data_IF_885300335777
#
_entry.id   IF_885300335777
#
_cell.length_a   1.000
_cell.length_b   1.000
_cell.length_c   1.000
_cell.angle_alpha   90.00
_cell.angle_beta   90.00
_cell.angle_gamma   90.00
#
_symmetry.space_group_name_H-M   'P 1'
#
loop_
_entity.id
_entity.type
_entity.pdbx_description
1 polymer ?
#
# COMPACT_ATOMS: atom_id res chain seq x y z
N UNK A 1 -4.77 17.87 2.00
CA UNK A 1 -5.84 17.81 3.29
C UNK A 1 -5.53 15.88 3.53
N UNK A 2 -6.03 15.33 4.61
CA UNK A 2 -5.63 14.67 5.25
C UNK A 2 -7.82 14.02 4.63
N UNK A 3 -7.46 12.69 4.33
CA UNK A 3 -9.02 12.00 3.27
C UNK A 3 -9.52 10.95 4.61
N UNK A 4 -10.25 11.26 5.10
CA UNK A 4 -10.92 9.86 6.22
C UNK A 4 -10.95 8.41 5.30
N UNK A 5 -10.31 7.46 6.16
CA UNK A 5 -10.87 6.38 4.73
C UNK A 5 -11.91 5.42 4.69
N UNK A 6 -13.04 5.48 5.34
CA UNK A 6 -14.21 5.30 5.17
C UNK A 6 -14.24 6.30 3.83
N UNK A 7 -14.15 7.72 3.69
CA UNK A 7 -14.04 8.27 2.22
C UNK A 7 -13.73 7.79 1.41
N UNK A 8 -12.32 7.31 1.49
CA UNK A 8 -11.51 6.38 0.57
C UNK A 8 -12.23 5.55 -0.59
N UNK A 9 -12.68 4.55 0.77
CA UNK A 9 -13.26 3.56 -0.27
C UNK A 9 -14.38 3.74 -0.83
N UNK A 10 -15.21 4.55 0.02
CA UNK A 10 -16.92 5.13 -0.68
C UNK A 10 -16.86 5.95 -1.74
N UNK A 11 -15.42 6.67 -1.98
CA UNK A 11 -15.04 7.18 -3.70
C UNK A 11 -14.53 5.92 -4.58
N UNK A 12 -14.06 4.40 -4.31
CA UNK A 12 -13.38 3.77 -4.94
C UNK A 12 -12.08 4.52 -4.96
N UNK A 13 -11.19 4.87 -4.48
CA UNK A 13 -9.93 5.35 -4.68
C UNK A 13 -9.45 4.61 -4.32
N UNK A 14 -9.58 3.39 -3.07
CA UNK A 14 -9.09 1.90 -3.04
C UNK A 14 -10.01 0.96 -3.15
N UNK A 15 -9.92 0.05 -4.14
CA UNK A 15 -10.57 -1.49 -4.19
C UNK A 15 -9.75 -2.25 -2.96
N UNK A 16 -10.92 -2.52 -2.24
CA UNK A 16 -10.03 -3.42 -1.02
C UNK A 16 -9.93 -5.05 -1.35
N UNK A 17 -9.43 -5.35 -0.65
CA UNK A 17 -9.31 -7.05 -0.62
C UNK A 17 -10.10 -8.06 0.70
N UNK A 18 -10.33 -8.53 0.80
CA UNK A 18 -10.87 -9.61 2.31
C UNK A 18 -9.52 -9.37 3.39
N UNK A 19 -8.67 -9.05 3.32
CA UNK A 19 -7.58 -8.53 4.50
C UNK A 19 -7.72 -7.74 4.75
N UNK A 20 -7.86 -6.24 3.98
CA UNK A 20 -7.80 -5.02 4.42
C UNK A 20 -8.64 -4.88 5.95
N UNK A 21 -8.45 -3.92 6.28
CA UNK A 21 -8.41 -3.38 7.68
C UNK A 21 -8.70 -1.58 7.60
N UNK A 22 -9.66 -0.89 7.79
CA UNK A 22 -9.64 0.52 7.87
C UNK A 22 -9.26 0.71 9.07
N UNK A 23 -8.24 1.88 9.37
CA UNK A 23 -8.37 1.70 10.50
C UNK A 23 -8.22 3.95 10.79
N UNK A 24 -8.26 4.06 12.32
CA UNK A 24 -8.32 5.38 12.41
C UNK A 24 -7.81 6.37 11.70
N UNK A 25 -6.97 6.31 10.80
CA UNK A 25 -6.15 7.38 9.57
C UNK A 25 -5.75 7.05 8.42
N UNK A 26 -5.89 5.72 8.51
CA UNK A 26 -5.31 4.98 7.34
C UNK A 26 -6.08 3.58 7.05
N UNK A 27 -5.52 2.92 5.88
CA UNK A 27 -6.17 1.86 5.44
C UNK A 27 -4.83 0.47 5.30
N UNK A 28 -5.50 -0.69 6.28
CA UNK A 28 -3.97 -1.54 6.27
C UNK A 28 -4.08 -2.67 4.79
N UNK A 29 -3.02 -2.49 4.29
CA UNK A 29 -2.86 -3.02 3.14
C UNK A 29 -2.12 -4.18 3.20
N UNK A 30 -2.39 -5.71 2.87
CA UNK A 30 -1.95 -6.67 2.32
C UNK A 30 -1.03 -7.80 1.11
N UNK A 31 -0.41 -8.61 1.46
CA UNK A 31 0.67 -9.25 0.83
C UNK A 31 -0.36 -10.38 -0.09
N UNK A 32 -0.12 -10.40 -1.10
CA UNK A 32 -0.70 -11.34 -2.31
C UNK A 32 -0.66 -12.88 -2.23
N UNK A 33 0.78 -13.21 -1.78
CA UNK A 33 1.19 -14.34 -1.46
C UNK A 33 2.27 -14.29 -0.25
N UNK A 34 2.34 -16.04 0.01
CA UNK A 34 3.21 -15.98 1.51
C UNK A 34 4.52 -15.68 0.86
N UNK A 35 5.05 -15.06 2.02
CA UNK A 35 6.85 -14.93 1.70
C UNK A 35 7.93 -15.41 2.62
N UNK A 36 8.69 -16.34 2.57
CA UNK A 36 9.01 -16.87 3.42
C UNK A 36 10.87 -16.29 3.45
N UNK A 37 11.04 -15.40 4.67
CA UNK A 37 12.32 -14.16 4.42
C UNK A 37 13.45 -15.42 5.61
N UNK A 38 14.39 -15.76 4.84
CA UNK A 38 15.41 -16.18 5.49
C UNK A 38 16.96 -15.14 5.35
N UNK A 39 16.71 -13.95 6.00
CA UNK A 39 17.77 -13.02 5.93
C UNK A 39 18.07 -12.11 4.89
N UNK A 40 17.43 -12.42 3.95
CA UNK A 40 17.12 -11.31 2.67
C UNK A 40 15.96 -10.54 2.21
N UNK A 41 15.58 -10.23 1.27
CA UNK A 41 14.58 -9.46 0.86
C UNK A 41 13.77 -9.65 -0.31
N UNK A 42 12.51 -10.05 -0.39
CA UNK A 42 11.32 -9.71 -1.31
C UNK A 42 11.01 -8.81 -1.91
N UNK A 43 10.28 -8.76 -2.93
CA UNK A 43 9.53 -7.76 -3.18
C UNK A 43 8.53 -8.19 -3.95
N UNK A 44 7.33 -8.08 -3.28
CA UNK A 44 5.63 -8.53 -2.97
C UNK A 44 5.05 -7.42 -3.29
N UNK A 45 3.93 -7.98 -4.02
CA UNK A 45 2.68 -7.30 -4.39
C UNK A 45 1.73 -7.19 -3.18
N UNK A 46 0.89 -5.92 -3.28
CA UNK A 46 0.11 -5.40 -2.55
C UNK A 46 -1.27 -6.13 -3.04
N UNK A 47 -2.88 -6.84 -2.35
CA UNK A 47 -3.75 -6.92 -2.76
C UNK A 47 -4.55 -5.91 -3.18
N UNK A 48 -4.00 -4.93 -2.41
CA UNK A 48 -5.20 -3.52 -2.92
C UNK A 48 -4.88 -2.89 -4.26
N UNK A 49 -6.05 -2.76 -5.06
CA UNK A 49 -5.71 -1.54 -5.60
C UNK A 49 -6.16 -0.34 -5.55
N UNK A 50 -5.11 0.45 -6.31
CA UNK A 50 -5.07 1.92 -6.05
C UNK A 50 -5.92 2.41 -7.55
N UNK A 51 -6.94 3.35 -7.18
CA UNK A 51 -7.59 3.65 -8.46
C UNK A 51 -7.65 5.30 -7.93
N UNK A 52 -6.92 6.45 -7.92
CA UNK A 52 -6.05 7.49 -7.61
C UNK A 52 -6.38 8.50 -8.71
N UNK A 53 -7.77 9.29 -7.87
CA UNK A 53 -7.80 10.78 -9.19
C UNK A 53 -6.56 11.26 -9.07
N UNK A 54 -6.59 12.49 -9.99
CA UNK A 54 -5.27 13.59 -10.58
C UNK A 54 -4.72 14.25 -9.69
N UNK A 55 -5.86 14.45 -8.27
CA UNK A 55 -5.11 15.26 -7.17
C UNK A 55 -5.25 14.79 -5.67
N UNK A 56 -5.22 12.78 -6.08
CA UNK A 56 -5.23 12.63 -4.54
C UNK A 56 -3.93 11.65 -4.91
N UNK A 57 -3.15 11.53 -3.52
CA UNK A 57 -2.02 10.62 -2.97
C UNK A 57 -1.83 9.96 -1.97
N UNK A 58 -1.18 8.86 -1.95
CA UNK A 58 -1.19 8.05 -0.55
C UNK A 58 0.32 7.72 -0.25
N UNK A 59 0.47 7.98 1.12
CA UNK A 59 1.89 7.57 1.29
C UNK A 59 1.95 6.43 2.94
N UNK A 60 2.48 5.28 2.19
CA UNK A 60 2.99 3.94 2.87
C UNK A 60 3.88 3.92 4.11
N UNK A 61 3.07 3.75 4.93
CA UNK A 61 4.07 3.20 6.21
C UNK A 61 4.02 1.67 6.63
N UNK A 62 5.57 1.31 7.04
CA UNK A 62 5.54 0.11 7.92
C UNK A 62 4.74 -0.38 8.50
N UNK A 63 3.86 -1.15 8.66
CA UNK A 63 3.11 -1.20 10.13
C UNK A 63 3.83 -1.64 11.40
N UNK A 64 3.76 -0.70 12.74
CA UNK A 64 4.13 -1.00 13.51
C UNK A 64 4.60 -2.34 14.60
N UNK A 65 3.75 -3.27 13.99
CA UNK A 65 3.70 -4.76 14.41
C UNK A 65 4.99 -5.45 13.84
N UNK A 66 5.15 -5.34 12.79
CA UNK A 66 6.19 -5.49 11.30
C UNK A 66 7.70 -4.89 12.14
N UNK A 67 7.49 -3.05 12.31
CA UNK A 67 8.51 -2.84 13.42
C UNK A 67 9.43 -3.12 14.43
N UNK A 68 8.20 -3.72 15.49
CA UNK A 68 8.75 -4.67 16.23
C UNK A 68 9.29 -6.05 16.17
N UNK A 69 9.25 -6.51 15.43
CA UNK A 69 9.45 -8.10 14.55
C UNK A 69 10.75 -7.82 13.76
N UNK A 70 11.35 -6.90 14.07
CA UNK A 70 12.53 -6.45 13.02
C UNK A 70 12.57 -6.59 11.78
N UNK A 71 11.37 -6.35 11.12
CA UNK A 71 11.31 -6.75 9.44
C UNK A 71 11.61 -5.04 9.06
N UNK A 72 12.14 -4.64 8.00
CA UNK A 72 11.74 -3.62 7.26
C UNK A 72 11.65 -3.61 6.09
N UNK A 73 10.31 -2.69 6.24
CA UNK A 73 9.50 -2.46 4.86
C UNK A 73 9.81 -1.25 3.92
N UNK A 74 10.27 -1.49 2.92
CA UNK A 74 10.53 -0.43 2.06
C UNK A 74 9.30 0.25 1.02
N UNK A 75 8.74 1.28 1.01
CA UNK A 75 7.44 1.67 1.22
C UNK A 75 7.61 3.15 0.66
N UNK A 76 6.61 3.58 -0.41
CA UNK A 76 6.76 4.90 -0.79
C UNK A 76 5.55 5.44 -0.44
N UNK A 77 5.91 6.83 -1.73
CA UNK A 77 4.65 7.29 -2.35
C UNK A 77 3.65 6.99 -3.40
N UNK A 78 2.17 6.89 -3.21
CA UNK A 78 1.67 6.55 -4.22
C UNK A 78 1.04 7.87 -5.32
N UNK A 79 1.56 7.78 -6.33
CA UNK A 79 1.42 9.15 -7.04
C UNK A 79 0.22 9.41 -7.66
N UNK A 80 -0.26 10.74 -7.78
CA UNK A 80 -1.65 10.78 -8.30
C UNK A 80 -1.78 10.73 -9.86
N UNK A 81 -3.20 10.14 -9.66
CA UNK A 81 -3.42 9.44 -11.08
C UNK A 81 -2.99 7.84 -10.77
N UNK A 82 -2.55 7.28 -10.24
CA UNK A 82 -1.87 6.40 -10.08
C UNK A 82 -2.66 5.24 -10.38
N UNK A 83 -3.00 3.79 -11.05
CA UNK A 83 -4.18 2.86 -10.91
C UNK A 83 -3.19 1.75 -11.06
N UNK A 84 -3.49 1.10 -10.26
CA UNK A 84 -2.73 -0.46 -10.20
C UNK A 84 -2.44 -0.97 -8.66
N UNK A 85 -1.86 -2.32 -8.68
CA UNK A 85 -1.20 -3.09 -6.96
C UNK A 85 0.22 -2.59 -7.16
N UNK A 86 0.57 -1.84 -6.14
CA UNK A 86 1.99 -1.10 -5.85
C UNK A 86 2.37 -2.31 -5.14
N UNK A 87 3.92 -2.25 -5.25
CA UNK A 87 5.31 -3.69 -4.65
C UNK A 87 5.84 -2.67 -3.57
N UNK A 88 5.94 -3.65 -2.80
CA UNK A 88 6.75 -3.08 -1.26
C UNK A 88 8.16 -3.89 -1.13
N UNK A 89 9.13 -3.61 -0.52
CA UNK A 89 10.21 -4.73 -0.48
C UNK A 89 10.46 -5.22 1.06
N UNK A 90 10.40 -5.96 1.27
CA UNK A 90 10.32 -6.62 2.56
C UNK A 90 11.85 -6.93 2.90
N UNK A 91 12.37 -6.62 4.13
CA UNK A 91 13.65 -7.17 4.35
C UNK A 91 13.07 -7.90 5.85
N UNK A 92 14.04 -9.04 6.43
CA UNK A 92 14.15 -9.40 7.57
C UNK A 92 14.16 -11.26 7.81
N UNK A 93 13.48 -11.50 8.81
CA UNK A 93 13.71 -13.25 8.79
C UNK A 93 12.74 -13.57 9.62
N UNK A 94 11.69 -14.62 8.52
CA UNK A 94 10.31 -15.48 9.20
C UNK A 94 9.76 -15.62 8.14
N UNK A 95 8.33 -16.16 8.29
CA UNK A 95 7.20 -15.85 7.05
C UNK A 95 6.06 -15.42 7.53
N UNK A 96 5.67 -14.30 6.47
CA UNK A 96 4.80 -13.64 6.32
C UNK A 96 3.99 -14.61 5.14
N UNK A 97 2.54 -15.29 5.65
CA UNK A 97 1.23 -15.91 4.93
C UNK A 97 0.88 -14.88 4.18
N UNK A 98 -0.05 -14.77 2.69
CA UNK A 98 -0.91 -14.61 2.35
C UNK A 98 -1.87 -13.72 2.82
N UNK A 99 -2.06 -12.34 2.92
CA UNK A 99 -3.28 -12.10 3.52
C UNK A 99 -2.26 -10.81 4.41
N UNK A 100 -1.42 -11.22 5.10
CA UNK A 100 -0.51 -10.53 6.18
C UNK A 100 -0.39 -8.81 5.69
N UNK A 101 -1.00 -8.18 6.25
CA UNK A 101 -1.05 -6.52 6.43
C UNK A 101 0.18 -6.28 6.96
N UNK A 102 1.02 -5.40 6.23
CA UNK A 102 2.51 -5.36 5.65
C UNK A 102 2.76 -3.69 5.75
N UNK A 103 2.00 -2.60 5.32
CA UNK A 103 1.76 -1.58 5.42
C UNK A 103 0.33 -0.31 5.72
N UNK A 104 0.15 0.38 6.04
CA UNK A 104 -0.94 1.47 6.53
C UNK A 104 -0.59 2.32 5.00
N UNK A 105 -2.26 2.14 4.27
CA UNK A 105 -2.01 3.93 3.55
C UNK A 105 -2.43 5.12 3.59
N UNK A 106 -1.98 6.22 4.16
CA UNK A 106 -2.54 6.98 4.55
C UNK A 106 -2.96 7.75 3.36
N UNK A 107 -3.87 9.18 2.82
CA UNK A 107 -4.64 9.05 1.91
C UNK A 107 -4.75 10.22 1.84
N UNK A 108 -4.35 11.80 0.92
CA UNK A 108 -4.69 13.31 0.88
C UNK A 108 -4.90 14.03 -0.06
N UNK A 109 -5.68 14.88 -0.12
CA UNK A 109 -5.93 15.91 -0.97
C UNK A 109 -4.26 17.02 -1.40
N UNK A 110 -3.84 17.20 -2.69
CA UNK A 110 -2.93 17.28 -3.09
C UNK A 110 -3.08 18.41 -4.10
N UNK A 111 -2.03 19.37 -4.38
CA UNK A 111 -2.11 19.86 -6.22
C UNK A 111 -1.10 19.85 -6.19
N UNK A 112 -0.83 18.26 -7.34
CA UNK A 112 0.16 18.13 -7.95
C UNK A 112 0.81 18.71 -9.14
N UNK A 113 1.96 18.79 -9.65
CA UNK A 113 2.63 19.50 -10.72
C UNK A 113 1.90 18.68 -12.13
N UNK A 114 1.85 16.87 -11.94
CA UNK A 114 0.88 16.55 -13.25
C UNK A 114 0.59 15.11 -12.55
N UNK A 115 -0.07 14.92 -13.40
CA UNK A 115 -0.95 13.65 -12.85
C UNK A 115 0.36 12.21 -13.16
N UNK A 116 0.49 11.03 -13.16
CA UNK A 116 1.34 9.94 -12.85
C UNK A 116 1.32 9.57 -14.23
N UNK A 117 2.35 9.19 -15.08
CA UNK A 117 2.31 8.81 -16.32
C UNK A 117 3.53 7.60 -16.65
N UNK A 118 4.24 6.97 -15.40
CA UNK A 118 5.13 6.16 -15.52
C UNK A 118 5.08 4.87 -15.76
N UNK A 119 6.03 4.15 -16.07
CA UNK A 119 5.78 2.95 -16.40
C UNK A 119 5.19 1.67 -15.77
N UNK A 120 4.99 2.35 -14.58
CA UNK A 120 4.18 1.33 -13.67
C UNK A 120 2.37 1.03 -13.80
N UNK A 121 1.97 1.92 -14.42
CA UNK A 121 0.31 2.71 -14.60
C UNK A 121 0.17 1.18 -14.83
N UNK A 122 -1.74 0.80 -14.67
CA UNK A 122 -1.99 -0.62 -14.61
C UNK A 122 -1.10 -1.61 -13.74
N UNK A 123 0.11 -1.41 -13.32
CA UNK A 123 0.85 -2.84 -12.65
C UNK A 123 -0.21 -3.95 -11.85
N UNK A 124 -0.45 -5.52 -12.20
CA UNK A 124 -0.93 -6.72 -11.39
C UNK A 124 -2.09 -5.80 -11.33
N UNK A 125 -2.96 -5.28 -12.57
CA UNK A 125 -4.60 -5.51 -12.67
C UNK A 125 -4.51 -6.50 -13.73
#
# INVERSE_FOLDING_TARGET
MHINPDEVIRQGYLAISPYTTVEQVGIDLSIERNVDLKGNHEVVRLNEQFNLPSDIFAILFPRSTLIRKGFIIQCGVIEPGYIGRPVVAIHGSGFLPKGYRVVQAVFFVGNPASAYNGRYQNEGL
#
